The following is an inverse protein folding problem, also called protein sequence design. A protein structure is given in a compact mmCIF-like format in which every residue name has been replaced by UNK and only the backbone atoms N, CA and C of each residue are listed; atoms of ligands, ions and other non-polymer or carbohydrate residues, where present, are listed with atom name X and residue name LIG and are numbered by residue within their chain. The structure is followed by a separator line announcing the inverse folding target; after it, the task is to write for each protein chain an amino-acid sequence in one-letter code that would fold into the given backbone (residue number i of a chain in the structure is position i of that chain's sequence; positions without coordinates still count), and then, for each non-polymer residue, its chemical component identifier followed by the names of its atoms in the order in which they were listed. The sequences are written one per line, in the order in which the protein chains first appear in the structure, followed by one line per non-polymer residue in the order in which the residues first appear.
data_IF_441224587398
#
_entry.id   IF_441224587398
#
_cell.length_a   1.000
_cell.length_b   1.000
_cell.length_c   1.000
_cell.angle_alpha   90.00
_cell.angle_beta   90.00
_cell.angle_gamma   90.00
#
_symmetry.space_group_name_H-M   'P 1'
#
loop_
_entity.id
_entity.type
_entity.pdbx_description
1 polymer ?
#
# COMPACT_ATOMS: atom_id res chain seq x y z
N UNK A 1 4.26 8.98 33.02
CA UNK A 1 4.25 7.96 32.03
C UNK A 1 4.35 8.39 30.86
N UNK A 2 5.03 8.30 29.20
CA UNK A 2 5.21 9.14 28.41
C UNK A 2 4.08 8.10 27.14
N UNK A 3 2.88 8.46 27.22
CA UNK A 3 1.92 7.79 26.01
C UNK A 3 2.74 8.12 24.99
N UNK A 4 3.52 7.00 23.72
CA UNK A 4 3.94 7.03 22.72
C UNK A 4 2.86 7.14 22.16
N UNK A 5 2.56 7.87 20.98
CA UNK A 5 1.60 8.06 19.76
C UNK A 5 1.71 7.48 18.88
N UNK A 6 2.25 5.95 18.94
CA UNK A 6 2.54 5.14 17.48
C UNK A 6 1.20 5.42 16.93
N UNK A 7 0.43 5.61 15.38
CA UNK A 7 -0.06 5.90 14.61
C UNK A 7 -0.59 4.39 14.13
N UNK A 8 -1.87 4.04 14.93
CA UNK A 8 -2.35 2.58 15.26
C UNK A 8 -2.54 2.29 13.53
N UNK A 9 -1.96 1.35 13.88
CA UNK A 9 -1.47 0.53 12.34
C UNK A 9 -3.23 0.34 11.49
N UNK A 10 -3.45 1.15 10.07
CA UNK A 10 -4.83 0.75 9.62
C UNK A 10 -5.03 0.07 9.25
N UNK A 11 -5.96 -0.78 9.90
CA UNK A 11 -6.46 -1.90 9.51
C UNK A 11 -8.22 -1.62 10.01
N UNK A 12 -8.77 -1.96 9.13
CA UNK A 12 -10.35 -2.42 8.76
C UNK A 12 -10.71 -0.85 8.42
N UNK A 13 -10.94 0.37 7.36
CA UNK A 13 -11.56 0.33 6.20
C UNK A 13 -11.84 -0.52 5.42
N UNK A 14 -12.73 -1.70 5.60
CA UNK A 14 -13.13 -2.32 4.40
C UNK A 14 -14.56 -1.49 3.54
N UNK A 15 -14.02 -0.44 3.20
CA UNK A 15 -15.32 0.57 2.36
C UNK A 15 -14.49 1.73 1.66
N UNK A 16 -14.07 2.10 2.85
CA UNK A 16 -13.24 3.72 1.96
C UNK A 16 -11.77 3.57 1.11
N UNK A 17 -11.65 4.29 0.00
CA UNK A 17 -10.61 4.55 -0.81
C UNK A 17 -9.23 4.52 -0.09
N UNK A 18 -8.43 3.46 -0.64
CA UNK A 18 -7.14 3.84 -0.07
C UNK A 18 -6.45 5.14 -0.33
N UNK A 19 -5.89 6.02 0.68
CA UNK A 19 -5.26 7.09 0.19
C UNK A 19 -4.15 6.89 -0.96
N UNK A 20 -3.91 8.30 -1.24
CA UNK A 20 -3.58 8.47 -2.69
C UNK A 20 -1.78 8.04 -2.71
N UNK A 21 -1.43 7.76 -1.93
CA UNK A 21 0.32 7.85 -1.43
C UNK A 21 0.13 6.44 -1.26
N UNK A 22 -0.27 5.45 -0.77
CA UNK A 22 -1.10 4.00 -0.76
C UNK A 22 -1.15 3.61 -2.05
N UNK A 23 -2.10 4.24 -2.80
CA UNK A 23 -2.30 3.73 -4.47
C UNK A 23 -1.29 3.55 -5.17
N UNK A 24 0.00 5.46 -4.98
CA UNK A 24 0.67 5.43 -5.94
C UNK A 24 2.03 4.66 -5.43
N UNK A 25 2.04 3.98 -3.69
CA UNK A 25 3.49 2.94 -3.44
C UNK A 25 2.88 1.61 -4.28
N UNK A 26 1.61 1.21 -3.78
CA UNK A 26 1.14 -0.09 -4.87
C UNK A 26 1.61 0.20 -6.27
N UNK A 27 1.16 0.64 -6.98
CA UNK A 27 1.78 0.91 -8.45
C UNK A 27 3.35 1.12 -8.67
N UNK A 28 4.18 1.68 -7.55
CA UNK A 28 5.35 1.79 -7.91
C UNK A 28 6.15 0.26 -7.83
N UNK A 29 5.57 -0.34 -6.88
CA UNK A 29 5.46 -2.09 -6.36
C UNK A 29 5.63 -2.86 -7.86
N UNK A 30 4.33 -2.50 -7.84
CA UNK A 30 3.77 -3.60 -9.02
C UNK A 30 5.03 -3.31 -10.39
N UNK A 31 4.94 -1.96 -10.99
CA UNK A 31 6.23 -1.47 -12.11
C UNK A 31 7.33 -2.19 -11.94
N UNK A 32 8.17 -2.21 -10.46
CA UNK A 32 9.23 -2.22 -9.66
C UNK A 32 9.48 -4.11 -10.28
N UNK A 33 8.72 -4.62 -9.28
CA UNK A 33 8.14 -6.06 -9.88
C UNK A 33 8.36 -6.26 -11.17
N UNK A 34 7.56 -5.59 -11.86
CA UNK A 34 7.82 -6.09 -14.14
C UNK A 34 8.92 -5.81 -14.59
N UNK A 35 9.79 -4.65 -13.88
CA UNK A 35 11.08 -4.56 -14.36
C UNK A 35 12.22 -5.50 -13.74
N UNK A 36 11.70 -6.14 -13.22
CA UNK A 36 12.62 -7.21 -12.28
C UNK A 36 13.28 -6.39 -11.50
N UNK A 37 13.38 -5.55 -10.81
CA UNK A 37 14.26 -4.66 -9.90
C UNK A 37 13.53 -4.70 -8.54
N UNK A 38 14.59 -5.85 -8.01
CA UNK A 38 14.20 -5.68 -6.45
C UNK A 38 13.28 -7.51 -6.28
N UNK A 39 13.59 -8.28 -5.53
CA UNK A 39 12.84 -9.12 -4.89
C UNK A 39 11.68 -8.58 -3.97
N UNK A 40 10.58 -8.23 -4.67
CA UNK A 40 9.70 -7.54 -3.77
C UNK A 40 8.67 -8.57 -3.80
N UNK A 41 8.02 -9.10 -3.15
CA UNK A 41 6.68 -10.05 -2.78
C UNK A 41 5.68 -9.24 -3.40
N UNK A 42 4.59 -9.61 -4.62
CA UNK A 42 3.63 -8.71 -4.48
C UNK A 42 2.36 -9.42 -4.33
N UNK A 43 1.65 -9.01 -3.19
CA UNK A 43 0.39 -9.30 -2.28
C UNK A 43 -0.65 -9.15 -3.35
N UNK A 44 -1.61 -10.21 -3.09
CA UNK A 44 -2.88 -9.55 -3.25
C UNK A 44 -3.66 -8.49 -3.21
N UNK A 45 -3.50 -7.74 -1.74
CA UNK A 45 -3.72 -6.49 -1.34
C UNK A 45 -2.97 -5.15 -2.23
N UNK A 46 -1.99 -5.27 -2.34
CA UNK A 46 -0.96 -4.23 -3.21
C UNK A 46 -1.61 -4.44 -4.66
N UNK A 47 -1.88 -5.61 -5.23
CA UNK A 47 -2.80 -5.77 -6.54
C UNK A 47 -4.41 -4.90 -6.71
N UNK A 48 -4.88 -5.26 -5.75
CA UNK A 48 -6.44 -4.29 -5.28
C UNK A 48 -5.58 -2.90 -5.31
N UNK A 49 -5.08 -2.66 -4.16
CA UNK A 49 -4.85 -0.89 -3.98
C UNK A 49 -4.12 -0.52 -5.37
N UNK A 50 -3.21 -0.82 -6.06
CA UNK A 50 -2.67 -0.07 -7.44
C UNK A 50 -4.19 -0.32 -8.49
N UNK A 51 -5.12 -0.81 -8.12
CA UNK A 51 -6.17 -0.72 -9.39
C UNK A 51 -7.12 0.12 -9.14
N UNK A 52 -6.63 1.26 -7.65
CA UNK A 52 -7.65 2.21 -7.50
C UNK A 52 -7.16 3.44 -8.97
N UNK A 53 -7.71 4.42 -9.06
CA UNK A 53 -7.14 5.73 -9.60
C UNK A 53 -6.68 6.71 -8.99
N UNK A 54 -5.89 7.47 -9.54
CA UNK A 54 -5.21 8.75 -8.66
C UNK A 54 -5.85 9.95 -8.65
#
# INVERSE_FOLDING_TARGET
MTVSNRPETAQDVKGERPPRGQIAFAKLILKREREGKGKIRVTDEMRRVASFDL
#
